data_IF_606889456011
#
_entry.id   IF_606889456011
#
_cell.length_a   1.000
_cell.length_b   1.000
_cell.length_c   1.000
_cell.angle_alpha   90.00
_cell.angle_beta   90.00
_cell.angle_gamma   90.00
#
_symmetry.space_group_name_H-M   'P 1'
#
loop_
_entity.id
_entity.type
_entity.pdbx_description
1 polymer ?
#
# COMPACT_ATOMS: atom_id res chain seq x y z
N UNK A 1 30.39 9.63 -6.66
CA UNK A 1 29.66 8.21 -7.24
C UNK A 1 29.16 8.00 -6.05
N UNK A 2 27.12 8.98 -6.36
CA UNK A 2 26.59 8.97 -5.16
C UNK A 2 25.87 7.41 -5.07
N UNK A 3 25.62 6.93 -4.31
CA UNK A 3 25.09 5.45 -3.39
C UNK A 3 23.23 6.22 -4.13
N UNK A 4 22.78 5.28 -5.37
CA UNK A 4 21.27 5.92 -5.33
C UNK A 4 20.61 4.95 -4.66
N UNK A 5 20.03 5.99 -3.71
CA UNK A 5 19.04 5.91 -2.83
C UNK A 5 18.29 4.54 -3.06
N UNK A 6 18.08 3.32 -2.83
CA UNK A 6 17.48 2.23 -3.22
C UNK A 6 16.24 2.34 -2.41
N UNK A 7 15.55 2.97 -1.92
CA UNK A 7 14.76 3.26 -1.11
C UNK A 7 13.40 3.98 -1.73
N UNK A 8 13.59 4.74 -2.98
CA UNK A 8 12.38 5.40 -3.50
C UNK A 8 12.29 5.35 -5.08
N UNK A 9 12.62 4.03 -5.49
CA UNK A 9 11.81 3.63 -7.10
C UNK A 9 10.62 3.61 -6.86
N UNK A 10 9.67 4.90 -7.84
CA UNK A 10 8.08 5.28 -7.63
C UNK A 10 7.74 3.71 -8.26
N UNK A 11 6.88 3.52 -7.26
CA UNK A 11 5.86 2.42 -7.40
C UNK A 11 5.42 2.26 -8.61
N UNK A 12 5.41 1.61 -9.52
CA UNK A 12 4.46 1.76 -11.02
C UNK A 12 3.19 1.06 -11.28
N UNK A 13 3.17 0.19 -10.24
CA UNK A 13 1.66 -0.72 -10.33
C UNK A 13 1.09 -0.28 -8.82
N UNK A 14 -0.32 -0.42 -8.71
CA UNK A 14 -1.30 -0.50 -7.39
C UNK A 14 -2.21 -1.62 -7.76
N UNK A 15 -2.31 -2.39 -6.82
CA UNK A 15 -3.72 -2.70 -6.27
C UNK A 15 -4.82 -2.61 -5.25
N UNK A 16 -5.68 -2.22 -5.64
CA UNK A 16 -6.96 -2.34 -4.54
C UNK A 16 -7.75 -2.95 -4.44
N UNK A 17 -7.85 -3.04 -2.70
CA UNK A 17 -8.89 -4.50 -2.86
C UNK A 17 -9.79 -3.66 -1.56
N UNK A 18 -10.70 -3.77 -1.40
CA UNK A 18 -11.52 -2.78 -0.87
C UNK A 18 -12.37 -3.49 0.10
N UNK A 19 -13.17 -3.09 1.21
CA UNK A 19 -14.04 -3.99 2.32
C UNK A 19 -13.49 -5.26 3.21
N UNK A 20 -11.75 -4.93 3.12
CA UNK A 20 -10.92 -5.60 4.15
C UNK A 20 -11.11 -5.37 5.31
N UNK A 21 -10.71 -6.57 6.34
CA UNK A 21 -11.02 -6.46 7.60
C UNK A 21 -9.15 -6.12 7.99
N UNK A 22 -8.63 -4.96 8.83
CA UNK A 22 -7.14 -4.68 8.95
C UNK A 22 -7.16 -5.86 10.08
N UNK A 23 -7.31 -6.20 10.59
CA UNK A 23 -6.67 -7.40 11.88
C UNK A 23 -6.54 -8.79 10.97
N UNK A 24 -7.18 -8.99 9.83
CA UNK A 24 -6.72 -10.12 9.31
C UNK A 24 -5.58 -9.70 8.39
N UNK A 25 -5.75 -8.74 7.81
CA UNK A 25 -4.73 -7.91 7.02
C UNK A 25 -3.27 -8.14 7.80
N UNK A 26 -3.96 -7.64 9.51
CA UNK A 26 -2.15 -7.57 9.83
C UNK A 26 -1.64 -9.15 10.22
N UNK A 27 -2.53 -9.99 10.32
CA UNK A 27 -2.24 -11.52 10.46
C UNK A 27 -1.76 -11.90 8.97
N UNK A 28 -2.10 -11.74 8.22
CA UNK A 28 -1.83 -12.19 6.84
C UNK A 28 -0.22 -11.92 6.51
N UNK A 29 -0.35 -10.57 6.72
CA UNK A 29 1.44 -9.78 6.76
C UNK A 29 2.51 -10.44 7.52
N UNK A 30 1.85 -10.68 8.98
CA UNK A 30 3.23 -11.70 9.68
C UNK A 30 3.29 -13.15 9.15
N UNK A 31 2.08 -13.61 8.58
CA UNK A 31 2.07 -14.74 8.51
C UNK A 31 3.38 -14.90 6.56
N UNK A 32 3.44 -14.18 6.11
CA UNK A 32 4.12 -13.81 5.19
C UNK A 32 5.66 -13.48 5.88
N UNK A 33 5.99 -13.20 6.36
CA UNK A 33 7.19 -12.39 7.08
C UNK A 33 7.18 -11.35 6.73
N UNK A 34 5.79 -10.17 6.43
CA UNK A 34 5.81 -9.02 6.79
C UNK A 34 6.04 -8.04 7.99
N UNK A 35 6.34 -6.60 7.48
CA UNK A 35 6.81 -5.58 9.13
C UNK A 35 5.84 -4.46 8.95
N UNK A 36 5.55 -4.43 9.88
CA UNK A 36 4.37 -2.81 9.68
C UNK A 36 5.81 -1.91 9.81
N UNK A 37 5.23 -0.89 9.31
CA UNK A 37 6.63 -0.12 9.39
C UNK A 37 5.78 1.11 10.28
N UNK A 38 6.49 2.50 10.28
CA UNK A 38 6.35 3.60 10.99
C UNK A 38 5.02 3.81 11.53
N UNK A 39 3.98 4.52 12.34
CA UNK A 39 3.08 4.71 11.94
C UNK A 39 3.26 6.09 10.89
N UNK A 40 2.11 6.09 10.58
CA UNK A 40 1.91 7.21 9.02
C UNK A 40 0.27 7.35 9.30
N UNK A 41 -0.30 7.66 10.43
CA UNK A 41 -2.03 8.08 10.48
C UNK A 41 -2.13 9.47 9.39
N UNK A 42 -3.31 8.93 8.36
CA UNK A 42 -4.31 8.02 8.70
C UNK A 42 -4.28 6.27 8.15
N UNK A 43 -3.11 6.18 8.04
CA UNK A 43 -3.22 4.61 7.19
C UNK A 43 -2.09 3.78 8.35
N UNK A 44 -1.91 2.67 7.79
CA UNK A 44 -1.01 1.55 8.88
C UNK A 44 -0.09 1.27 7.22
N UNK A 45 1.06 0.72 7.14
CA UNK A 45 1.49 0.85 6.23
C UNK A 45 2.33 -0.84 6.75
N UNK A 46 2.77 -1.30 5.42
CA UNK A 46 3.42 -3.10 6.01
C UNK A 46 4.27 -2.64 4.60
N UNK A 47 5.17 -3.92 5.01
CA UNK A 47 6.40 -3.84 4.08
C UNK A 47 6.34 -5.51 3.51
N UNK A 48 6.20 -5.95 2.50
CA UNK A 48 6.72 -7.25 2.35
C UNK A 48 7.14 -7.20 1.43
N UNK A 49 8.33 -8.13 1.26
CA UNK A 49 9.55 -7.72 0.05
C UNK A 49 9.85 -6.47 -0.27
N UNK A 50 9.73 -6.17 -1.46
CA UNK A 50 10.09 -5.35 -2.07
C UNK A 50 8.54 -4.16 -2.30
N UNK A 51 7.44 -4.73 -1.50
CA UNK A 51 6.18 -4.17 -2.03
C UNK A 51 5.75 -3.41 -0.60
N UNK A 52 4.84 -2.30 -0.84
CA UNK A 52 4.59 -1.44 0.16
C UNK A 52 2.96 -1.69 0.53
N UNK A 53 2.89 -1.86 1.31
CA UNK A 53 1.22 -2.41 1.46
C UNK A 53 0.29 -0.78 2.49
N UNK A 54 -1.08 -0.28 2.22
CA UNK A 54 -1.10 0.70 2.88
C UNK A 54 -2.84 0.20 3.35
N UNK A 55 -3.30 0.11 4.76
CA UNK A 55 -4.85 -0.34 5.31
C UNK A 55 -4.61 1.10 5.47
N UNK A 56 -6.08 1.63 4.52
CA UNK A 56 -6.55 2.93 4.64
C UNK A 56 -8.07 2.95 4.97
N UNK A 57 -8.93 3.73 5.67
CA UNK A 57 -9.76 4.24 5.78
C UNK A 57 -10.21 4.97 4.59
N UNK A 58 -11.54 4.26 4.01
CA UNK A 58 -11.88 5.42 3.15
C UNK A 58 -13.68 4.89 3.20
N UNK A 59 -14.34 6.12 2.60
CA UNK A 59 -15.37 6.57 2.64
C UNK A 59 -16.32 5.38 3.76
N UNK A 60 -15.73 4.99 4.63
CA UNK A 60 -16.31 4.11 5.67
C UNK A 60 -16.77 2.78 5.33
N UNK A 61 -15.49 2.26 4.59
CA UNK A 61 -14.60 0.99 4.95
C UNK A 61 -13.21 1.02 4.56
N UNK A 62 -12.36 -0.15 4.73
CA UNK A 62 -10.94 -0.36 5.22
C UNK A 62 -10.77 -0.95 3.33
N UNK A 63 -9.54 -0.36 3.23
CA UNK A 63 -9.10 -1.03 1.82
C UNK A 63 -7.61 -1.44 1.69
N UNK A 64 -7.31 -2.23 1.09
CA UNK A 64 -5.88 -2.51 1.33
C UNK A 64 -5.35 -2.21 -0.25
N UNK A 65 -4.37 -1.27 0.03
CA UNK A 65 -3.48 -0.69 -1.33
C UNK A 65 -2.15 -1.71 -1.23
N UNK A 66 -2.01 -2.29 -2.40
CA UNK A 66 -0.44 -3.15 -2.78
C UNK A 66 0.47 -2.12 -3.38
N UNK A 67 1.40 -1.93 -3.39
CA UNK A 67 2.28 -0.75 -3.84
C UNK A 67 3.31 -1.75 -4.94
N UNK A 68 3.81 -1.66 -6.04
CA UNK A 68 5.16 -2.28 -6.70
C UNK A 68 5.60 -2.21 -7.76
N UNK A 69 6.96 -2.63 -8.07
CA UNK A 69 7.64 -1.53 -9.45
C UNK A 69 6.97 -2.92 -10.59
N UNK A 70 6.38 -3.71 -10.50
CA UNK A 70 5.65 -4.28 -11.50
C UNK A 70 4.59 -5.54 -11.20
N UNK A 71 3.26 -5.31 -12.31
CA UNK A 71 2.25 -5.97 -11.89
C UNK A 71 2.12 -7.06 -11.19
N UNK A 72 3.16 -8.02 -11.98
CA UNK A 72 3.05 -9.49 -11.42
C UNK A 72 3.72 -9.54 -9.76
N UNK A 73 4.85 -8.64 -9.15
CA UNK A 73 4.83 -8.67 -7.86
C UNK A 73 4.02 -8.42 -6.85
N UNK A 74 3.10 -7.14 -7.74
CA UNK A 74 1.98 -6.88 -6.66
C UNK A 74 0.89 -7.93 -6.94
N UNK A 75 0.55 -8.61 -7.80
CA UNK A 75 -0.20 -9.84 -7.73
C UNK A 75 0.29 -11.37 -7.52
N UNK A 76 1.64 -10.98 -7.21
CA UNK A 76 2.01 -12.41 -6.21
C UNK A 76 1.98 -11.99 -4.70
N UNK A 77 1.80 -10.43 -4.36
CA UNK A 77 1.94 -10.16 -2.81
C UNK A 77 0.69 -10.40 -2.86
N UNK A 78 -0.32 -9.85 -3.41
CA UNK A 78 -1.99 -10.09 -3.50
C UNK A 78 -2.04 -11.50 -3.03
N UNK A 79 -1.80 -12.42 -3.81
CA UNK A 79 -1.92 -13.64 -3.77
C UNK A 79 -1.27 -14.61 -2.43
N UNK A 80 -0.44 -14.13 -1.78
CA UNK A 80 0.28 -14.51 -0.70
C UNK A 80 -0.10 -13.98 0.68
N UNK A 81 -1.12 -12.84 0.61
CA UNK A 81 -1.77 -12.66 1.65
C UNK A 81 -3.44 -13.20 1.60
N UNK A 82 -3.39 -14.20 0.43
CA UNK A 82 -4.55 -14.99 0.53
C UNK A 82 -5.95 -13.84 -0.31
N UNK A 83 -5.59 -13.37 -1.20
CA UNK A 83 -6.19 -12.71 -1.61
C UNK A 83 -6.48 -13.14 -3.36
N UNK A 84 -7.57 -13.77 -3.82
CA UNK A 84 -8.09 -14.10 -4.75
C UNK A 84 -7.57 -13.07 -6.45
N UNK A 85 -7.36 -13.51 -7.57
CA UNK A 85 -6.79 -12.23 -8.61
C UNK A 85 -8.35 -11.81 -9.25
N UNK A 86 -9.56 -12.35 -9.01
CA UNK A 86 -10.32 -11.17 -9.07
C UNK A 86 -10.54 -10.23 -8.04
N UNK A 87 -10.01 -10.20 -7.03
CA UNK A 87 -10.58 -9.07 -5.96
C UNK A 87 -9.23 -8.26 -6.28
N UNK A 88 -8.74 -8.15 -7.03
CA UNK A 88 -7.54 -7.48 -7.23
C UNK A 88 -7.99 -6.60 -8.63
N UNK A 89 -8.35 -5.12 -8.07
CA UNK A 89 -8.03 -4.09 -9.30
C UNK A 89 -6.79 -3.20 -9.45
N UNK A 90 -5.87 -3.79 -10.79
CA UNK A 90 -5.11 -3.41 -11.15
C UNK A 90 -4.65 -1.58 -11.86
N UNK A 91 -3.93 -1.01 -11.20
CA UNK A 91 -3.53 0.24 -12.10
C UNK A 91 -2.15 0.71 -12.23
N UNK A 92 -1.86 0.89 -13.39
CA UNK A 92 -0.60 1.80 -13.48
C UNK A 92 -0.77 2.88 -12.98
N UNK A 93 0.47 3.25 -12.29
CA UNK A 93 0.66 4.61 -11.85
C UNK A 93 1.82 5.55 -12.35
N UNK A 94 1.15 7.04 -12.77
CA UNK A 94 1.89 8.26 -12.60
C UNK A 94 0.57 9.01 -11.55
N UNK A 95 1.64 9.85 -11.17
CA UNK A 95 1.14 11.23 -10.35
C UNK A 95 -0.31 10.80 -9.17
N UNK A 96 -0.03 10.46 -8.09
CA UNK A 96 -1.01 11.14 -6.86
C UNK A 96 -3.13 10.45 -7.08
N UNK A 97 -2.71 9.37 -7.92
CA UNK A 97 -4.10 9.00 -8.32
C UNK A 97 -4.58 7.89 -7.25
N UNK A 98 -4.93 8.16 -6.54
CA UNK A 98 -5.94 7.08 -5.55
C UNK A 98 -5.26 7.13 -3.82
N UNK A 99 -4.79 7.99 -3.54
CA UNK A 99 -4.86 8.46 -1.69
C UNK A 99 -6.17 8.53 -1.34
N UNK A 100 -6.74 7.70 -1.19
CA UNK A 100 -8.08 8.31 -0.07
C UNK A 100 -7.90 9.87 0.12
N UNK A 101 -9.05 10.52 0.09
CA UNK A 101 -8.93 12.17 0.50
C UNK A 101 -8.36 12.49 1.79
N UNK A 102 -8.39 11.44 2.72
CA UNK A 102 -8.19 11.36 4.00
C UNK A 102 -6.49 10.98 3.66
N UNK A 103 -5.89 10.56 3.22
CA UNK A 103 -4.67 10.50 3.13
C UNK A 103 -3.80 11.71 2.15
N UNK A 104 -4.63 11.98 1.27
CA UNK A 104 -4.25 13.60 0.91
C UNK A 104 -4.08 14.42 1.69
N UNK A 105 -5.33 14.94 2.64
CA UNK A 105 -5.52 15.55 3.28
C UNK A 105 -4.43 15.70 3.98
N UNK A 106 -3.84 14.66 4.63
CA UNK A 106 -2.73 14.35 5.77
C UNK A 106 -1.90 15.08 5.26
N UNK A 107 -1.08 14.57 4.12
CA UNK A 107 0.18 14.63 3.55
C UNK A 107 -0.17 16.25 3.10
N UNK A 108 -1.08 16.47 2.81
CA UNK A 108 -1.34 18.74 2.62
C UNK A 108 -0.77 19.56 3.69
N UNK A 109 -1.80 18.64 5.14
CA UNK A 109 -0.94 19.27 6.24
C UNK A 109 0.37 19.24 6.82
N UNK A 110 0.79 18.35 6.18
CA UNK A 110 2.46 17.66 6.69
C UNK A 110 3.07 18.99 5.93
N UNK A 111 2.45 19.09 4.59
CA UNK A 111 3.48 19.91 3.62
C UNK A 111 3.50 21.18 4.03
N UNK A 112 2.50 21.88 4.62
CA UNK A 112 1.91 23.15 4.87
C UNK A 112 2.62 23.90 6.06
N UNK A 113 3.15 22.78 7.22
CA UNK A 113 3.78 23.21 8.00
C UNK A 113 5.42 22.98 8.51
N UNK A 114 5.71 23.88 7.13
CA UNK A 114 7.59 23.82 7.00
C UNK A 114 7.90 25.53 6.37
#
# INVERSE_FOLDING_TARGET
MSQQQQGNEPHRWRAVIRDVDPEAVYRSVRAVNGFRSWEDPPRTLYQVATTTLEVVHDSGTWALLINGTTAERVRDTAARLGYPHEAVELRSVPELAGLPELVRQARMRKEGAA
#
